data_IF_900934647848
#
_entry.id   IF_900934647848
#
_cell.length_a   1.000
_cell.length_b   1.000
_cell.length_c   1.000
_cell.angle_alpha   90.00
_cell.angle_beta   90.00
_cell.angle_gamma   90.00
#
_symmetry.space_group_name_H-M   'P 1'
#
loop_
_entity.id
_entity.type
_entity.pdbx_description
1 polymer ?
#
# COMPACT_ATOMS: atom_id res chain seq x y z
N UNK A 1 61.60 40.70 -14.73
CA UNK A 1 61.80 40.59 -13.31
C UNK A 1 60.56 39.24 -12.91
N UNK A 2 60.63 38.33 -13.47
CA UNK A 2 61.34 37.06 -13.17
C UNK A 2 60.61 36.51 -11.20
N UNK A 3 60.02 35.76 -11.42
CA UNK A 3 59.59 34.71 -9.98
C UNK A 3 58.87 33.84 -10.69
N UNK A 4 59.39 32.73 -10.72
CA UNK A 4 58.73 31.65 -10.92
C UNK A 4 58.48 30.23 -9.82
N UNK A 5 57.09 30.01 -9.95
CA UNK A 5 57.08 28.21 -9.20
C UNK A 5 56.29 27.58 -10.19
N UNK A 6 57.15 26.50 -10.33
CA UNK A 6 57.12 24.91 -10.43
C UNK A 6 56.07 24.69 -9.79
N UNK A 7 55.10 23.69 -10.15
CA UNK A 7 54.76 22.73 -8.97
C UNK A 7 53.95 21.09 -9.34
N UNK A 8 54.69 20.05 -9.68
CA UNK A 8 54.30 19.48 -10.50
C UNK A 8 52.92 18.61 -10.09
N UNK A 9 52.53 17.95 -11.24
CA UNK A 9 51.32 16.83 -11.29
C UNK A 9 51.70 15.80 -10.80
N UNK A 10 51.31 14.77 -9.64
CA UNK A 10 51.51 13.53 -9.54
C UNK A 10 50.35 12.47 -10.36
N UNK A 11 50.18 11.97 -11.34
CA UNK A 11 50.83 10.48 -11.34
C UNK A 11 49.98 9.41 -10.88
N UNK A 12 48.96 8.87 -11.78
CA UNK A 12 48.47 7.12 -12.20
C UNK A 12 48.94 6.15 -10.95
N UNK A 13 47.54 5.84 -10.76
CA UNK A 13 47.70 4.22 -10.57
C UNK A 13 46.10 4.10 -11.09
N UNK A 14 46.23 3.62 -12.49
CA UNK A 14 46.38 2.20 -12.73
C UNK A 14 46.14 1.07 -12.13
N UNK A 15 45.13 0.34 -11.93
CA UNK A 15 44.87 -1.04 -12.12
C UNK A 15 43.62 -1.08 -13.26
N UNK A 16 44.09 -1.56 -14.34
CA UNK A 16 44.09 -2.33 -15.57
C UNK A 16 42.95 -3.47 -14.88
N UNK A 17 42.14 -3.84 -15.86
CA UNK A 17 41.70 -5.32 -16.37
C UNK A 17 40.11 -5.60 -15.43
N UNK A 18 39.06 -6.11 -16.04
CA UNK A 18 39.10 -6.63 -17.40
C UNK A 18 37.80 -6.41 -18.01
N UNK A 19 37.02 -6.28 -18.81
CA UNK A 19 35.89 -6.64 -19.57
C UNK A 19 35.94 -8.01 -19.73
N UNK A 20 34.89 -8.82 -19.19
CA UNK A 20 34.55 -10.15 -19.53
C UNK A 20 32.85 -10.42 -19.45
N UNK A 21 32.01 -9.92 -20.69
CA UNK A 21 31.29 -10.78 -21.53
C UNK A 21 31.27 -11.95 -21.46
N UNK A 22 31.19 -13.12 -20.84
CA UNK A 22 31.39 -14.62 -21.18
C UNK A 22 30.38 -15.71 -20.74
N UNK A 23 29.22 -15.87 -21.42
CA UNK A 23 28.95 -17.19 -21.73
C UNK A 23 27.62 -17.78 -20.38
N UNK A 24 26.57 -17.57 -21.38
CA UNK A 24 25.27 -19.13 -20.41
C UNK A 24 26.34 -20.31 -20.30
N UNK A 25 25.48 -21.10 -18.92
CA UNK A 25 25.79 -22.61 -19.06
C UNK A 25 24.71 -22.89 -18.28
N UNK A 26 23.92 -23.46 -19.23
CA UNK A 26 23.87 -25.03 -19.15
C UNK A 26 23.12 -25.78 -18.23
N UNK A 27 21.90 -26.11 -18.50
CA UNK A 27 21.15 -26.95 -17.33
C UNK A 27 22.32 -28.04 -17.09
N UNK A 28 21.92 -28.40 -15.80
CA UNK A 28 21.47 -29.92 -15.30
C UNK A 28 22.21 -30.36 -13.74
N UNK A 29 21.36 -31.04 -12.89
CA UNK A 29 21.22 -30.36 -11.58
C UNK A 29 22.03 -31.55 -10.40
N UNK A 30 22.32 -31.07 -9.42
CA UNK A 30 23.03 -31.69 -8.26
C UNK A 30 22.87 -30.89 -7.23
N UNK A 31 21.97 -31.87 -6.14
CA UNK A 31 22.55 -31.65 -4.40
C UNK A 31 22.06 -30.17 -4.04
N UNK A 32 20.78 -29.94 -3.18
CA UNK A 32 20.00 -30.50 -1.66
C UNK A 32 21.24 -29.74 -1.10
N UNK A 33 21.56 -28.18 -0.91
CA UNK A 33 21.92 -27.22 -0.07
C UNK A 33 20.97 -27.07 0.61
N UNK A 34 20.06 -27.75 1.79
CA UNK A 34 19.38 -26.87 2.71
C UNK A 34 19.62 -25.76 3.08
N UNK A 35 18.91 -24.84 2.28
CA UNK A 35 18.51 -23.79 3.35
C UNK A 35 18.44 -23.20 4.61
N UNK A 36 19.19 -23.53 5.79
CA UNK A 36 19.21 -23.47 6.76
C UNK A 36 17.94 -22.53 7.24
N UNK A 37 17.36 -22.84 8.06
CA UNK A 37 15.99 -22.34 8.29
C UNK A 37 15.96 -21.15 8.90
N UNK A 38 15.90 -19.75 7.94
CA UNK A 38 15.84 -18.61 8.65
C UNK A 38 15.18 -18.29 9.65
N UNK A 39 16.10 -17.62 10.72
CA UNK A 39 15.81 -17.45 11.79
C UNK A 39 14.37 -16.57 12.05
N UNK A 40 13.20 -16.84 12.19
CA UNK A 40 12.80 -16.12 12.35
C UNK A 40 12.63 -15.17 13.13
N UNK A 41 13.05 -13.69 13.11
CA UNK A 41 12.50 -13.08 14.54
C UNK A 41 11.94 -12.61 15.02
N UNK A 42 11.82 -13.14 16.42
CA UNK A 42 10.85 -13.29 17.69
C UNK A 42 9.87 -12.00 17.69
N UNK A 43 8.66 -11.93 17.44
CA UNK A 43 8.00 -10.87 17.75
C UNK A 43 8.05 -9.98 18.56
N UNK A 44 8.77 -10.11 19.73
CA UNK A 44 8.76 -8.90 20.71
C UNK A 44 10.12 -8.02 20.00
N UNK A 45 10.43 -8.55 19.64
CA UNK A 45 11.75 -7.83 19.12
C UNK A 45 11.39 -6.51 17.98
N UNK A 46 9.77 -6.43 17.48
CA UNK A 46 9.02 -5.80 16.88
C UNK A 46 8.80 -4.14 18.14
N UNK A 47 9.65 -2.90 18.06
CA UNK A 47 8.94 -2.31 18.57
C UNK A 47 7.66 -1.74 18.07
N UNK A 48 6.90 -1.61 18.57
CA UNK A 48 5.96 -1.22 17.70
C UNK A 48 5.67 -0.22 18.54
N UNK A 49 5.32 1.45 17.78
CA UNK A 49 5.10 2.33 18.25
C UNK A 49 3.89 2.18 19.61
N UNK A 50 3.71 3.07 21.17
CA UNK A 50 2.43 3.02 21.62
C UNK A 50 1.02 3.65 21.13
N UNK A 51 0.11 2.78 21.00
CA UNK A 51 -0.86 3.70 20.17
C UNK A 51 -1.84 3.74 21.16
N UNK A 52 -2.15 4.75 21.79
CA UNK A 52 -3.46 5.42 22.58
C UNK A 52 -4.62 4.88 22.56
N UNK A 53 -4.80 4.80 24.23
CA UNK A 53 -6.42 4.11 23.84
C UNK A 53 -7.02 5.19 23.84
N UNK A 54 -9.36 4.58 23.45
CA UNK A 54 -9.67 6.08 23.47
C UNK A 54 -10.24 6.62 24.34
N UNK A 55 -10.36 7.73 24.33
CA UNK A 55 -10.41 8.79 25.38
C UNK A 55 -11.16 8.74 25.97
N UNK A 56 -11.62 8.23 26.95
CA UNK A 56 -12.62 7.91 28.03
C UNK A 56 -14.02 8.67 28.27
N UNK A 57 -13.29 10.26 27.57
CA UNK A 57 -15.27 11.14 27.30
C UNK A 57 -14.22 12.28 26.41
N UNK A 58 -15.35 12.10 25.16
CA UNK A 58 -15.38 12.72 24.04
C UNK A 58 -15.94 13.94 24.29
N UNK A 59 -15.02 15.40 23.75
CA UNK A 59 -14.87 16.19 23.88
C UNK A 59 -16.96 16.99 23.16
N UNK A 60 -17.41 17.16 23.61
CA UNK A 60 -19.04 17.65 23.09
C UNK A 60 -19.29 18.14 21.71
N UNK A 61 -18.04 18.77 21.39
CA UNK A 61 -18.03 19.97 20.35
C UNK A 61 -17.52 19.08 19.16
N UNK A 62 -17.06 17.51 19.48
CA UNK A 62 -16.86 16.65 18.27
C UNK A 62 -17.32 16.27 17.97
N UNK A 63 -18.58 15.86 18.15
CA UNK A 63 -19.70 14.94 18.00
C UNK A 63 -20.25 15.16 16.78
N UNK A 64 -20.08 16.30 16.51
CA UNK A 64 -20.01 16.40 14.72
C UNK A 64 -19.45 16.44 13.45
N UNK A 65 -18.10 15.84 14.09
CA UNK A 65 -16.79 15.44 13.03
C UNK A 65 -17.16 13.96 12.80
N UNK A 66 -16.74 13.63 11.62
CA UNK A 66 -16.69 11.97 11.33
C UNK A 66 -16.12 11.01 12.22
N UNK A 67 -16.55 10.34 13.07
CA UNK A 67 -15.25 9.47 13.94
C UNK A 67 -14.04 8.83 13.31
N UNK A 68 -13.06 8.99 13.42
CA UNK A 68 -11.90 8.73 13.41
C UNK A 68 -11.92 7.04 13.03
N UNK A 69 -11.89 5.89 11.98
CA UNK A 69 -12.04 4.65 11.77
C UNK A 69 -10.80 4.30 13.06
N UNK A 70 -11.33 3.07 13.99
CA UNK A 70 -10.58 2.22 14.77
C UNK A 70 -10.27 1.21 14.63
N UNK A 71 -9.00 0.73 14.96
CA UNK A 71 -7.89 -0.11 14.74
C UNK A 71 -8.75 -1.65 14.80
N UNK A 72 -9.47 -2.09 15.36
CA UNK A 72 -10.11 -3.24 14.95
C UNK A 72 -10.80 -3.03 13.58
N UNK A 73 -11.78 -2.06 13.64
CA UNK A 73 -12.14 -1.56 12.19
C UNK A 73 -11.23 -1.84 10.73
N UNK A 74 -9.55 -1.77 10.67
CA UNK A 74 -8.80 -1.55 10.13
C UNK A 74 -8.62 -3.23 9.87
N UNK A 75 -8.34 -3.66 10.89
CA UNK A 75 -7.77 -4.82 10.93
C UNK A 75 -8.86 -6.02 10.25
N UNK A 76 -10.64 -5.58 10.72
CA UNK A 76 -11.64 -6.57 9.95
C UNK A 76 -11.47 -5.76 8.60
N UNK A 77 -11.23 -4.75 7.99
CA UNK A 77 -11.03 -4.59 6.36
C UNK A 77 -9.43 -5.30 6.05
N UNK A 78 -8.26 -5.23 6.16
CA UNK A 78 -7.47 -5.74 6.37
C UNK A 78 -7.75 -7.66 6.14
N UNK A 79 -8.08 -8.19 6.78
CA UNK A 79 -8.67 -9.55 7.00
C UNK A 79 -9.73 -10.40 6.19
N UNK A 80 -10.37 -9.17 5.05
CA UNK A 80 -12.21 -9.22 4.91
C UNK A 80 -11.54 -10.05 3.70
N UNK A 81 -11.74 -11.35 3.67
CA UNK A 81 -11.91 -12.29 2.16
C UNK A 81 -12.72 -11.30 1.16
N UNK A 82 -14.40 -11.25 1.08
CA UNK A 82 -14.99 -10.58 0.27
C UNK A 82 -13.93 -8.99 -0.35
N UNK A 83 -13.63 -8.48 0.45
CA UNK A 83 -13.18 -7.17 -0.17
C UNK A 83 -11.85 -7.65 -0.90
N UNK A 84 -10.64 -8.66 -0.87
CA UNK A 84 -9.63 -9.15 -1.53
C UNK A 84 -10.18 -10.14 -2.77
N UNK A 85 -11.22 -10.57 -3.06
CA UNK A 85 -12.12 -11.19 -4.09
C UNK A 85 -12.11 -10.09 -4.78
N UNK A 86 -13.01 -9.00 -4.37
CA UNK A 86 -13.35 -7.72 -5.32
C UNK A 86 -12.18 -7.14 -6.03
N UNK A 87 -11.29 -7.00 -5.07
CA UNK A 87 -10.15 -6.07 -5.78
C UNK A 87 -9.30 -7.08 -6.64
N UNK A 88 -9.35 -8.27 -6.80
CA UNK A 88 -8.63 -9.65 -7.35
C UNK A 88 -9.56 -9.49 -8.62
N UNK A 89 -10.58 -9.16 -8.61
CA UNK A 89 -11.80 -9.43 -9.66
C UNK A 89 -11.74 -7.92 -11.03
N UNK A 90 -11.12 -6.95 -9.92
CA UNK A 90 -11.14 -5.76 -10.59
C UNK A 90 -9.50 -4.98 -10.68
N UNK A 91 -9.21 -5.81 -11.66
CA UNK A 91 -7.63 -4.69 -11.33
C UNK A 91 -7.47 -2.77 -11.86
N UNK A 92 -8.23 -2.87 -12.50
CA UNK A 92 -8.40 -1.45 -12.68
C UNK A 92 -8.74 -0.65 -11.67
N UNK A 93 -9.47 -1.69 -10.55
CA UNK A 93 -9.88 -0.70 -9.40
C UNK A 93 -8.70 -0.42 -8.85
N UNK A 94 -7.60 -1.24 -8.35
CA UNK A 94 -6.17 -0.84 -8.00
C UNK A 94 -5.62 0.13 -8.21
N UNK A 95 -5.69 0.39 -10.08
CA UNK A 95 -4.73 1.37 -10.59
C UNK A 95 -5.42 2.68 -10.00
N UNK A 96 -6.50 3.15 -10.06
CA UNK A 96 -7.31 4.08 -9.26
C UNK A 96 -7.04 4.48 -7.97
N UNK A 97 -7.19 2.99 -7.21
CA UNK A 97 -6.55 3.90 -5.49
C UNK A 97 -5.19 3.99 -5.67
N UNK A 98 -4.53 3.65 -6.23
CA UNK A 98 -3.04 3.86 -6.39
C UNK A 98 -3.16 5.63 -6.56
N UNK A 99 -3.58 5.98 -7.96
CA UNK A 99 -3.25 7.26 -8.09
C UNK A 99 -4.05 8.63 -6.95
N UNK A 100 -5.03 7.82 -6.64
CA UNK A 100 -5.85 8.50 -5.19
C UNK A 100 -5.37 8.39 -4.38
N UNK A 101 -4.11 7.79 -4.36
CA UNK A 101 -3.27 7.86 -2.60
C UNK A 101 -2.41 8.55 -3.09
N UNK A 102 -1.79 9.01 -3.98
CA UNK A 102 -0.84 9.74 -4.67
C UNK A 102 -1.57 11.50 -4.38
N UNK A 103 -2.58 11.49 -4.79
CA UNK A 103 -3.51 12.84 -4.50
C UNK A 103 -3.57 13.23 -3.12
N UNK A 104 -3.48 14.93 -2.52
CA UNK A 104 -3.56 15.44 -1.66
C UNK A 104 -4.14 16.48 -1.52
N UNK A 105 -5.59 16.33 -0.68
CA UNK A 105 -6.25 18.04 -0.62
C UNK A 105 -7.16 17.84 -1.15
N UNK A 106 -7.89 19.07 -1.41
CA UNK A 106 -9.36 19.48 -2.71
C UNK A 106 -9.17 18.14 -3.53
N UNK A 107 -8.04 18.19 -4.81
CA UNK A 107 -7.81 17.32 -6.03
C UNK A 107 -8.68 15.86 -5.36
N UNK A 108 -8.02 15.08 -4.20
CA UNK A 108 -8.07 13.82 -3.77
C UNK A 108 -9.89 13.70 -3.72
N UNK A 109 -10.29 15.01 -2.60
CA UNK A 109 -11.24 15.22 -2.14
C UNK A 109 -13.01 14.98 -3.85
N UNK A 110 -12.23 15.90 -4.61
CA UNK A 110 -12.91 16.05 -5.77
C UNK A 110 -12.83 14.24 -6.77
N UNK A 111 -11.86 13.62 -6.83
CA UNK A 111 -11.61 12.61 -7.58
C UNK A 111 -12.60 11.57 -6.63
N UNK A 112 -12.94 11.33 -5.44
CA UNK A 112 -13.62 10.73 -4.75
C UNK A 112 -15.25 11.04 -4.88
N UNK A 113 -15.41 11.92 -4.98
CA UNK A 113 -16.78 12.63 -5.58
C UNK A 113 -17.03 11.86 -6.12
N UNK A 114 -16.29 12.39 -7.65
CA UNK A 114 -16.89 11.66 -8.67
C UNK A 114 -16.43 10.10 -8.74
N UNK A 115 -15.68 9.58 -8.05
CA UNK A 115 -15.83 7.92 -8.80
C UNK A 115 -17.01 7.38 -7.49
N UNK A 116 -17.51 8.11 -6.32
CA UNK A 116 -18.55 7.41 -5.90
C UNK A 116 -20.00 7.91 -6.17
N UNK A 117 -19.97 9.23 -7.25
CA UNK A 117 -21.18 9.69 -7.52
C UNK A 117 -22.36 10.46 -7.30
N UNK A 118 -20.92 11.20 -6.26
CA UNK A 118 -21.88 12.18 -4.99
C UNK A 118 -21.64 13.42 -5.68
N UNK A 119 -20.81 13.93 -6.99
CA UNK A 119 -21.33 14.25 -7.51
C UNK A 119 -22.51 15.08 -8.68
N UNK A 120 -22.86 16.13 -9.01
CA UNK A 120 -23.81 16.41 -9.74
C UNK A 120 -23.65 16.06 -11.26
N UNK A 121 -24.41 15.86 -12.08
CA UNK A 121 -24.22 15.39 -13.56
C UNK A 121 -23.32 16.35 -14.32
N UNK A 122 -23.01 17.32 -13.53
CA UNK A 122 -22.01 18.54 -14.84
C UNK A 122 -20.35 18.41 -14.42
N UNK A 123 -20.42 17.68 -13.44
CA UNK A 123 -18.52 18.01 -12.90
C UNK A 123 -17.96 16.30 -14.41
N UNK A 124 -17.19 17.68 -14.96
CA UNK A 124 -16.68 16.58 -15.97
C UNK A 124 -15.22 16.11 -15.17
N UNK A 125 -15.07 14.78 -15.11
CA UNK A 125 -13.51 14.18 -14.38
C UNK A 125 -12.56 14.62 -14.06
N UNK A 126 -11.89 14.94 -12.94
CA UNK A 126 -10.79 15.85 -12.45
C UNK A 126 -9.84 15.26 -13.45
N UNK A 127 -8.91 15.92 -14.03
CA UNK A 127 -7.47 15.54 -14.89
C UNK A 127 -6.70 15.09 -14.50
N UNK A 128 -6.59 14.30 -13.23
CA UNK A 128 -5.81 14.25 -12.59
C UNK A 128 -5.67 12.99 -12.15
N UNK A 129 -7.37 11.89 -12.47
CA UNK A 129 -7.45 10.76 -12.61
C UNK A 129 -6.80 10.13 -14.12
N UNK A 130 -6.60 8.78 -13.75
CA UNK A 130 -6.44 8.16 -14.81
C UNK A 130 -7.50 8.37 -16.38
N UNK A 131 -6.48 8.31 -17.18
CA UNK A 131 -7.42 8.23 -18.61
C UNK A 131 -8.32 6.76 -18.75
N UNK A 132 -9.32 7.19 -19.27
CA UNK A 132 -10.43 5.78 -19.35
C UNK A 132 -10.70 5.13 -18.07
N UNK A 133 -11.42 6.32 -17.42
CA UNK A 133 -12.39 5.34 -16.09
C UNK A 133 -13.48 5.51 -16.64
N UNK A 134 -13.99 4.14 -16.53
CA UNK A 134 -14.99 4.18 -17.28
C UNK A 134 -16.51 3.80 -16.77
N UNK A 135 -17.53 3.71 -16.75
CA UNK A 135 -18.77 3.83 -15.88
C UNK A 135 -19.32 2.90 -15.34
N UNK A 136 -18.24 1.56 -15.50
CA UNK A 136 -17.94 -0.10 -15.00
C UNK A 136 -17.31 0.03 -14.28
N UNK A 137 -16.11 0.95 -14.15
CA UNK A 137 -15.38 1.04 -12.61
C UNK A 137 -15.75 1.88 -11.82
N UNK A 138 -16.47 3.32 -12.40
CA UNK A 138 -17.40 3.55 -11.59
C UNK A 138 -18.31 3.12 -10.48
N UNK A 139 -19.14 1.92 -10.88
CA UNK A 139 -19.54 1.27 -10.79
C UNK A 139 -18.80 0.29 -9.30
N UNK A 140 -17.53 -0.02 -9.99
CA UNK A 140 -17.42 -1.04 -8.77
C UNK A 140 -16.51 -0.50 -7.78
N UNK A 141 -16.39 1.06 -7.99
CA UNK A 141 -15.60 1.49 -6.83
C UNK A 141 -17.14 1.71 -5.74
N UNK A 142 -18.24 2.39 -6.40
CA UNK A 142 -19.29 2.22 -5.27
C UNK A 142 -19.53 0.84 -5.00
N UNK A 143 -19.49 -0.20 -5.47
CA UNK A 143 -19.75 -1.66 -5.16
C UNK A 143 -18.58 -2.06 -3.73
N UNK A 144 -17.49 -1.18 -4.23
CA UNK A 144 -16.52 -1.04 -2.75
C UNK A 144 -16.51 -0.84 -2.04
N UNK A 145 -17.22 1.04 -1.74
CA UNK A 145 -17.45 1.49 -0.84
C UNK A 145 -18.27 0.92 0.17
N UNK A 146 -19.76 0.08 -0.75
CA UNK A 146 -20.27 -0.57 0.47
C UNK A 146 -19.85 -2.10 1.01
N UNK A 147 -19.29 -2.75 0.49
CA UNK A 147 -18.31 -3.81 0.88
C UNK A 147 -18.13 -3.22 2.18
N UNK A 148 -16.97 -1.77 2.10
CA UNK A 148 -16.56 -1.28 3.23
C UNK A 148 -16.84 -0.84 4.47
N UNK A 149 -18.22 -0.30 3.80
CA UNK A 149 -19.23 0.01 4.43
C UNK A 149 -20.15 -1.49 5.65
N UNK A 150 -20.29 -1.93 4.49
CA UNK A 150 -20.61 -3.33 5.32
C UNK A 150 -20.08 -3.99 6.82
N UNK A 151 -18.32 -3.99 6.38
CA UNK A 151 -17.28 -4.63 7.14
C UNK A 151 -17.12 -3.44 8.00
N UNK A 152 -17.69 -2.73 8.36
CA UNK A 152 -17.26 -1.19 8.93
C UNK A 152 -18.69 -1.06 9.73
N UNK A 153 -19.33 -1.32 9.23
CA UNK A 153 -20.85 -1.13 10.19
C UNK A 153 -21.37 -2.21 11.18
N UNK A 154 -20.89 -3.81 10.54
CA UNK A 154 -21.11 -4.51 11.28
C UNK A 154 -20.67 -4.84 13.06
N UNK A 155 -21.54 -4.30 13.61
CA UNK A 155 -20.51 -4.98 15.12
C UNK A 155 -20.42 -6.12 15.36
N UNK A 156 -19.45 -6.40 16.49
CA UNK A 156 -18.87 -7.84 16.23
C UNK A 156 -19.50 -9.14 16.66
N UNK A 157 -19.81 -9.87 15.44
CA UNK A 157 -20.62 -10.62 15.27
C UNK A 157 -18.74 -11.48 16.21
N UNK A 158 -19.28 -12.48 16.90
CA UNK A 158 -17.80 -12.99 17.16
C UNK A 158 -17.63 -13.66 15.99
N UNK A 159 -16.25 -13.53 15.93
CA UNK A 159 -15.76 -14.52 14.63
C UNK A 159 -15.85 -15.75 14.86
N UNK A 160 -16.61 -16.16 13.97
CA UNK A 160 -16.66 -17.93 14.74
C UNK A 160 -15.23 -18.32 14.45
N UNK A 161 -15.03 -19.16 15.47
CA UNK A 161 -13.78 -19.75 15.85
C UNK A 161 -13.99 -20.89 14.83
N UNK A 162 -12.95 -20.91 13.96
CA UNK A 162 -12.44 -21.76 13.30
C UNK A 162 -11.69 -23.10 14.31
N UNK A 163 -12.52 -23.82 14.78
CA UNK A 163 -12.22 -24.98 15.38
C UNK A 163 -11.52 -25.79 14.60
N UNK A 164 -10.21 -25.63 14.67
CA UNK A 164 -8.92 -26.81 14.33
C UNK A 164 -9.32 -27.81 15.24
N UNK A 165 -10.54 -28.79 15.46
CA UNK A 165 -10.39 -30.32 16.13
C UNK A 165 -8.99 -30.95 14.90
N UNK A 166 -8.18 -30.81 16.02
CA UNK A 166 -7.14 -32.20 16.06
C UNK A 166 -7.53 -32.97 16.01
N UNK A 167 -7.53 -34.58 15.09
CA UNK A 167 -7.40 -35.71 15.16
C UNK A 167 -6.14 -36.23 15.81
#
# INVERSE_FOLDING_TARGET
MHRDVCGHPNTLADTSSVAAEIIGHDERPGDAELAQPIQLRPLTTLKWPYIPEEPSYPDPLKKDDHKPLQLWQYEKIASSASLREHLDSNPQLKIVLRSLDTMRGQERELALEFLLGVHGSSHEPPNTLPEGIDQITIKQFEALAKIIQGIVTTPNAPTEGLVIERD
#
